data_IF_123377937870
#
_entry.id   IF_123377937870
#
_cell.length_a   1.000
_cell.length_b   1.000
_cell.length_c   1.000
_cell.angle_alpha   90.00
_cell.angle_beta   90.00
_cell.angle_gamma   90.00
#
_symmetry.space_group_name_H-M   'P 1'
#
loop_
_entity.id
_entity.type
_entity.pdbx_description
1 polymer ?
#
# COMPACT_ATOMS: atom_id res chain seq x y z
N UNK A 1 -21.83 -10.68 15.07
CA UNK A 1 -23.09 -10.95 14.49
C UNK A 1 -22.62 -12.56 14.32
N UNK A 2 -23.96 -13.72 14.55
CA UNK A 2 -23.89 -14.72 14.08
C UNK A 2 -23.90 -15.36 13.00
N UNK A 3 -23.30 -16.68 12.46
CA UNK A 3 -22.88 -16.88 10.68
C UNK A 3 -24.00 -16.94 10.44
N UNK A 4 -24.99 -18.00 10.80
CA UNK A 4 -26.60 -17.74 10.88
C UNK A 4 -27.30 -16.37 9.81
N UNK A 5 -26.82 -15.62 10.96
CA UNK A 5 -27.41 -13.92 11.01
C UNK A 5 -26.45 -13.62 9.63
N UNK A 6 -25.52 -13.48 9.70
CA UNK A 6 -24.19 -13.21 8.17
C UNK A 6 -25.24 -14.09 6.42
N UNK A 7 -25.50 -15.08 6.71
CA UNK A 7 -25.75 -15.86 6.32
C UNK A 7 -27.18 -15.16 5.34
N UNK A 8 -28.23 -14.95 6.56
CA UNK A 8 -29.63 -14.52 5.87
C UNK A 8 -28.75 -13.40 5.52
N UNK A 9 -28.15 -12.35 6.03
CA UNK A 9 -27.81 -10.87 5.59
C UNK A 9 -27.27 -10.88 4.00
N UNK A 10 -26.65 -11.76 3.87
CA UNK A 10 -26.00 -11.63 2.43
C UNK A 10 -26.60 -12.79 1.53
N UNK A 11 -27.90 -13.32 2.20
CA UNK A 11 -28.99 -14.21 1.09
C UNK A 11 -27.88 -15.45 0.64
N UNK A 12 -27.10 -15.72 1.51
CA UNK A 12 -26.26 -17.63 1.21
C UNK A 12 -26.77 -18.42 2.18
N UNK A 13 -26.43 -19.91 1.95
CA UNK A 13 -26.73 -20.78 2.83
C UNK A 13 -25.55 -20.62 3.81
N UNK A 14 -26.05 -21.27 5.55
CA UNK A 14 -25.05 -21.17 6.48
C UNK A 14 -24.02 -22.14 5.93
N UNK A 15 -24.30 -23.47 5.32
CA UNK A 15 -23.17 -23.61 4.43
C UNK A 15 -21.98 -23.03 3.26
N UNK A 16 -22.46 -22.14 2.99
CA UNK A 16 -22.17 -21.61 2.00
C UNK A 16 -20.95 -20.91 2.72
N UNK A 17 -21.29 -20.03 3.84
CA UNK A 17 -20.56 -18.92 4.83
C UNK A 17 -19.77 -20.13 5.29
N UNK A 18 -20.17 -21.11 5.72
CA UNK A 18 -18.92 -22.19 6.23
C UNK A 18 -17.87 -22.66 4.81
N UNK A 19 -18.11 -22.32 3.81
CA UNK A 19 -17.26 -22.90 2.58
C UNK A 19 -16.36 -21.34 2.73
N UNK A 20 -16.91 -20.62 2.77
CA UNK A 20 -16.33 -19.23 2.30
C UNK A 20 -14.62 -18.95 3.50
N UNK A 21 -15.61 -19.35 4.43
CA UNK A 21 -14.69 -19.50 5.76
C UNK A 21 -13.31 -20.37 5.58
N UNK A 22 -13.53 -21.57 4.98
CA UNK A 22 -12.81 -22.58 4.77
C UNK A 22 -12.13 -22.12 3.62
N UNK A 23 -12.12 -21.82 2.72
CA UNK A 23 -11.32 -21.14 1.15
C UNK A 23 -11.91 -22.31 0.69
N UNK A 24 -13.21 -23.06 0.94
CA UNK A 24 -13.58 -24.10 -0.14
C UNK A 24 -14.21 -23.84 -1.40
N UNK A 25 -14.83 -22.50 -1.91
CA UNK A 25 -15.45 -21.49 -2.51
C UNK A 25 -14.83 -20.19 -2.36
N UNK A 26 -14.65 -20.04 -3.89
CA UNK A 26 -14.72 -18.74 -4.20
C UNK A 26 -15.84 -17.10 -3.93
N UNK A 27 -15.47 -15.86 -3.48
CA UNK A 27 -16.00 -14.90 -3.46
C UNK A 27 -16.52 -14.23 -4.62
N UNK A 28 -17.27 -14.17 -4.97
CA UNK A 28 -17.35 -12.68 -5.74
C UNK A 28 -17.33 -11.76 -5.54
N UNK A 29 -16.84 -10.30 -6.18
CA UNK A 29 -16.89 -8.90 -5.91
C UNK A 29 -17.60 -8.36 -5.16
N UNK A 30 -19.18 -8.85 -5.67
CA UNK A 30 -19.97 -8.08 -4.89
C UNK A 30 -20.39 -8.80 -4.03
N UNK A 31 -20.68 -9.86 -3.93
CA UNK A 31 -20.60 -10.53 -2.52
C UNK A 31 -19.61 -10.73 -1.35
N UNK A 32 -18.36 -10.39 -1.43
CA UNK A 32 -17.72 -9.55 -0.68
C UNK A 32 -18.28 -8.11 -0.39
N UNK A 33 -18.21 -7.40 -1.01
CA UNK A 33 -18.51 -6.16 -0.73
C UNK A 33 -20.14 -6.17 0.34
N UNK A 34 -21.02 -7.14 -0.07
CA UNK A 34 -22.43 -7.20 1.03
C UNK A 34 -22.07 -7.85 2.05
N UNK A 35 -20.80 -8.86 1.80
CA UNK A 35 -20.04 -9.02 3.49
C UNK A 35 -19.53 -8.05 4.14
N UNK A 36 -18.71 -7.19 3.75
CA UNK A 36 -18.07 -6.54 4.32
C UNK A 36 -19.45 -5.30 5.17
N UNK A 37 -20.26 -4.57 4.10
CA UNK A 37 -21.11 -4.03 4.47
C UNK A 37 -21.78 -4.47 5.90
N UNK A 38 -22.39 -5.82 5.60
CA UNK A 38 -22.61 -6.34 6.81
C UNK A 38 -21.98 -6.63 7.95
N UNK A 39 -20.55 -6.83 7.71
CA UNK A 39 -19.55 -6.71 9.08
C UNK A 39 -19.41 -5.30 9.58
N UNK A 40 -19.70 -4.38 8.88
CA UNK A 40 -19.64 -2.82 9.14
C UNK A 40 -17.85 -2.86 8.92
N UNK A 41 -16.68 -3.55 8.50
CA UNK A 41 -15.69 -3.66 7.70
C UNK A 41 -15.45 -2.96 6.44
N UNK A 42 -14.40 -2.18 6.42
CA UNK A 42 -13.36 -1.86 4.93
C UNK A 42 -13.32 -2.96 4.18
N UNK A 43 -13.43 -2.86 2.90
CA UNK A 43 -13.48 -3.70 1.80
C UNK A 43 -11.85 -4.38 1.86
N UNK A 44 -11.13 -3.53 2.01
CA UNK A 44 -9.50 -3.48 2.39
C UNK A 44 -9.31 -4.44 3.37
N UNK A 45 -9.97 -5.32 4.51
CA UNK A 45 -9.85 -6.18 5.40
C UNK A 45 -10.01 -7.19 5.07
N UNK A 46 -10.29 -7.72 3.99
CA UNK A 46 -10.57 -8.81 3.28
C UNK A 46 -8.96 -9.27 2.66
N UNK A 47 -8.50 -8.21 1.68
CA UNK A 47 -7.83 -8.34 1.13
C UNK A 47 -5.81 -7.98 1.89
N UNK A 48 -6.12 -7.13 3.17
CA UNK A 48 -4.80 -7.66 3.93
C UNK A 48 -4.53 -8.89 4.23
N UNK A 49 -5.51 -9.48 4.52
CA UNK A 49 -4.74 -10.88 4.96
C UNK A 49 -4.54 -11.97 4.02
N UNK A 50 -4.85 -11.77 2.78
CA UNK A 50 -4.63 -12.09 1.77
C UNK A 50 -2.96 -11.71 1.13
N UNK A 51 -2.74 -10.51 1.38
CA UNK A 51 -1.37 -10.10 0.99
C UNK A 51 -0.84 -10.54 2.00
N UNK A 52 -1.09 -10.50 3.41
CA UNK A 52 -0.34 -11.42 4.17
C UNK A 52 0.31 -12.80 3.80
N UNK A 53 -0.66 -13.60 3.51
CA UNK A 53 -0.09 -15.06 2.75
C UNK A 53 0.66 -14.83 0.90
N UNK A 54 0.37 -13.72 0.36
CA UNK A 54 1.18 -13.66 -0.77
C UNK A 54 2.24 -12.65 -0.73
N UNK A 55 2.71 -12.61 0.34
CA UNK A 55 3.67 -11.30 0.44
C UNK A 55 4.98 -12.00 1.01
N UNK A 56 5.55 -13.13 0.44
CA UNK A 56 6.90 -13.75 0.54
C UNK A 56 7.20 -13.59 -0.48
N UNK A 57 6.50 -12.26 -1.21
CA UNK A 57 7.54 -11.77 -2.73
C UNK A 57 7.85 -9.98 -2.51
N UNK A 58 7.04 -8.91 -1.94
CA UNK A 58 7.34 -7.65 -1.90
C UNK A 58 7.32 -7.20 -0.44
N UNK A 59 8.31 -7.26 0.53
CA UNK A 59 8.12 -6.29 2.04
C UNK A 59 8.11 -4.98 2.25
N UNK A 60 7.82 -4.39 0.81
CA UNK A 60 8.35 -2.96 0.67
C UNK A 60 7.37 -1.76 0.50
N UNK A 61 5.36 -2.15 0.08
CA UNK A 61 4.88 -1.34 -0.56
C UNK A 61 3.51 -1.42 0.29
N UNK A 62 3.09 -1.73 1.21
CA UNK A 62 2.05 -1.50 2.27
C UNK A 62 2.53 -0.77 3.29
N UNK A 63 2.87 0.89 3.12
CA UNK A 63 2.69 1.50 4.89
C UNK A 63 1.82 1.40 5.86
N UNK A 64 1.07 0.82 5.78
CA UNK A 64 0.10 0.22 7.10
C UNK A 64 0.80 -0.37 7.95
N UNK A 65 0.97 -1.75 6.81
CA UNK A 65 2.03 -2.87 7.33
C UNK A 65 3.18 -2.45 8.23
N UNK A 66 4.43 -2.27 7.83
CA UNK A 66 5.70 -1.23 7.99
C UNK A 66 5.45 -0.27 9.29
N UNK A 67 4.24 0.57 9.27
CA UNK A 67 4.64 1.34 10.67
C UNK A 67 3.57 0.10 11.69
N UNK A 68 2.30 -0.77 11.54
CA UNK A 68 2.21 -1.51 12.87
C UNK A 68 3.38 -2.52 13.27
N UNK A 69 4.08 -3.09 11.95
CA UNK A 69 5.31 -3.78 12.53
C UNK A 69 6.22 -2.86 13.37
N UNK A 70 6.37 -1.63 13.19
CA UNK A 70 7.29 -0.45 14.01
C UNK A 70 6.80 -0.38 15.00
N UNK A 71 5.59 0.39 15.49
CA UNK A 71 5.09 0.56 16.57
C UNK A 71 5.06 -1.26 17.88
N UNK A 72 4.70 -1.72 16.89
CA UNK A 72 4.86 -3.39 17.81
C UNK A 72 6.28 -3.49 17.93
N UNK A 73 7.49 -3.18 17.58
CA UNK A 73 9.18 -3.14 17.68
C UNK A 73 9.63 -2.27 19.02
N UNK A 74 10.44 -3.02 19.55
CA UNK A 74 11.35 -2.84 20.74
C UNK A 74 11.85 -0.94 20.97
N UNK A 75 12.26 -0.64 19.50
CA UNK A 75 12.71 1.16 19.24
C UNK A 75 10.87 1.41 18.87
N UNK A 76 10.01 1.43 18.33
CA UNK A 76 8.86 1.64 18.36
C UNK A 76 8.17 1.75 19.95
N UNK A 77 8.08 1.15 20.49
CA UNK A 77 7.48 0.87 22.09
C UNK A 77 8.11 2.08 23.00
N UNK A 78 9.77 1.86 22.51
CA UNK A 78 10.72 2.76 23.09
C UNK A 78 10.74 4.19 23.16
N UNK A 79 10.16 4.53 21.38
CA UNK A 79 10.17 5.87 20.88
C UNK A 79 8.66 6.79 21.79
N UNK A 80 7.61 5.91 21.60
CA UNK A 80 5.95 6.01 21.74
C UNK A 80 5.87 6.29 23.48
N UNK A 81 6.71 5.52 24.00
CA UNK A 81 6.87 5.86 25.31
C UNK A 81 7.54 7.21 25.79
N UNK A 82 8.94 7.33 24.97
CA UNK A 82 9.61 8.85 25.71
C UNK A 82 8.83 9.61 24.90
N UNK A 83 8.15 9.85 23.63
CA UNK A 83 7.54 10.77 23.47
C UNK A 83 6.60 11.54 23.94
N UNK A 84 5.71 10.80 24.92
CA UNK A 84 4.29 10.65 25.63
C UNK A 84 4.85 11.07 26.79
N UNK A 85 5.81 11.41 26.73
CA UNK A 85 6.29 12.28 28.46
C UNK A 85 6.60 13.47 27.84
N UNK A 86 6.83 14.05 27.41
CA UNK A 86 7.35 15.41 26.51
C UNK A 86 6.13 16.20 26.41
N UNK A 87 5.64 16.80 27.91
CA UNK A 87 4.35 17.64 28.14
C UNK A 87 4.36 18.81 27.05
N UNK A 88 5.13 19.04 26.64
CA UNK A 88 5.22 20.36 25.52
C UNK A 88 5.10 20.32 24.29
N UNK A 89 3.93 20.51 23.91
CA UNK A 89 3.29 20.15 22.91
C UNK A 89 4.59 21.24 21.39
N UNK A 90 5.22 21.72 21.93
CA UNK A 90 5.81 22.51 20.60
C UNK A 90 7.20 22.12 20.51
N UNK A 91 7.16 21.14 21.52
CA UNK A 91 8.41 20.41 21.75
C UNK A 91 8.78 18.75 20.69
N UNK A 92 7.48 18.63 21.42
CA UNK A 92 6.77 17.49 20.57
C UNK A 92 6.87 17.59 19.04
N UNK A 93 5.61 18.88 18.33
CA UNK A 93 6.08 19.73 17.01
C UNK A 93 7.79 19.83 16.88
N UNK A 94 8.20 20.16 17.23
CA UNK A 94 9.82 20.78 16.71
C UNK A 94 10.19 19.04 16.54
N UNK A 95 10.50 17.74 17.51
CA UNK A 95 10.67 16.33 17.44
C UNK A 95 10.50 16.06 15.93
N UNK A 96 9.18 16.02 15.85
CA UNK A 96 8.47 15.30 14.83
C UNK A 96 8.65 15.84 13.33
N UNK A 97 9.06 17.66 13.47
CA UNK A 97 9.88 18.14 12.14
C UNK A 97 11.10 17.71 11.87
N UNK A 98 11.91 17.43 12.92
CA UNK A 98 13.40 17.01 12.84
C UNK A 98 13.45 15.57 12.26
N UNK A 99 12.39 14.83 12.45
CA UNK A 99 12.19 12.98 12.18
C UNK A 99 11.75 13.26 10.75
N UNK A 100 10.95 14.25 10.07
CA UNK A 100 10.84 14.10 8.66
C UNK A 100 11.93 14.92 8.28
N UNK A 101 12.68 15.33 8.95
CA UNK A 101 13.61 16.36 7.71
C UNK A 101 14.73 15.26 7.71
N UNK A 102 14.65 15.10 8.46
CA UNK A 102 16.12 13.66 8.32
C UNK A 102 15.55 12.25 7.62
N UNK A 103 14.48 11.83 7.53
CA UNK A 103 13.35 11.06 6.46
C UNK A 103 13.31 11.35 5.14
N UNK A 104 13.29 12.48 4.57
CA UNK A 104 13.39 12.96 3.43
C UNK A 104 14.33 12.89 2.85
N UNK A 105 15.83 13.29 3.46
CA UNK A 105 17.52 13.39 2.93
C UNK A 105 17.64 11.91 2.44
N UNK A 106 17.47 10.95 3.28
CA UNK A 106 17.53 9.84 2.81
C UNK A 106 17.13 9.16 1.92
N UNK A 107 15.59 9.71 1.29
CA UNK A 107 14.87 9.60 -0.26
C UNK A 107 15.45 9.86 -1.35
N UNK A 108 15.97 11.13 -1.57
CA UNK A 108 17.20 11.72 -2.21
C UNK A 108 18.36 11.40 -3.01
N UNK A 109 19.17 10.06 -2.31
CA UNK A 109 20.37 9.40 -2.95
C UNK A 109 19.48 8.63 -3.79
N UNK A 110 18.68 7.87 -4.09
CA UNK A 110 18.39 7.13 -4.90
C UNK A 110 17.55 7.18 -6.32
N UNK A 111 18.16 8.43 -7.20
CA UNK A 111 17.64 8.84 -8.33
C UNK A 111 18.68 8.33 -9.53
N UNK A 112 18.32 7.54 -10.32
CA UNK A 112 18.77 6.51 -11.22
C UNK A 112 19.35 7.53 -12.29
N UNK A 113 20.89 7.81 -12.18
CA UNK A 113 21.68 9.18 -12.73
C UNK A 113 20.78 8.90 -14.35
N UNK A 114 20.72 10.09 -15.04
CA UNK A 114 19.25 10.69 -15.91
C UNK A 114 20.43 9.42 -17.20
N UNK A 115 19.55 8.96 -17.60
CA UNK A 115 20.26 7.98 -18.83
C UNK A 115 20.16 8.76 -19.90
N UNK A 116 21.44 9.17 -20.69
CA UNK A 116 21.75 9.84 -21.75
C UNK A 116 21.33 8.81 -23.09
N UNK A 117 20.58 8.73 -23.31
CA UNK A 117 19.93 8.17 -24.40
C UNK A 117 19.15 9.05 -25.51
N UNK A 118 19.54 10.46 -25.85
CA UNK A 118 19.31 11.34 -26.90
C UNK A 118 20.49 11.89 -27.69
N UNK A 119 21.52 10.90 -28.02
CA UNK A 119 22.10 11.50 -28.79
C UNK A 119 23.15 10.50 -29.47
N UNK A 120 22.00 11.08 -30.90
CA UNK A 120 22.76 10.48 -32.38
C UNK A 120 22.52 9.02 -33.05
N UNK A 121 21.13 9.11 -33.63
CA UNK A 121 20.77 7.52 -34.31
C UNK A 121 20.31 8.30 -35.13
N UNK A 122 20.43 9.38 -36.29
CA UNK A 122 19.72 9.52 -37.72
C UNK A 122 20.68 10.50 -38.15
N UNK A 123 21.81 9.80 -39.05
CA UNK A 123 22.60 9.66 -40.17
C UNK A 123 22.51 8.30 -41.07
N UNK A 124 21.72 8.57 -42.09
CA UNK A 124 21.87 8.30 -43.65
C UNK A 124 20.10 7.88 -44.05
N UNK A 125 20.11 8.21 -45.34
CA UNK A 125 19.22 8.41 -46.34
C UNK A 125 17.84 9.61 -46.11
N UNK A 126 17.76 10.56 -46.81
CA UNK A 126 17.18 10.40 -48.41
C UNK A 126 17.39 12.01 -48.54
N UNK A 127 18.28 12.23 -49.81
CA UNK A 127 18.23 11.76 -51.25
C UNK A 127 17.25 12.41 -51.89
N UNK A 128 17.28 13.89 -52.59
CA UNK A 128 17.09 14.22 -53.79
C UNK A 128 15.48 14.85 -53.35
N UNK A 129 15.34 16.26 -53.41
CA UNK A 129 14.09 17.11 -54.56
C UNK A 129 14.77 18.41 -53.83
N UNK A 130 15.07 18.89 -55.43
CA UNK A 130 14.60 19.70 -56.08
C UNK A 130 14.15 21.04 -55.86
N UNK A 131 14.52 22.15 -56.20
CA UNK A 131 14.38 23.71 -56.71
C UNK A 131 13.83 24.39 -55.85
N UNK A 132 13.94 25.45 -55.65
CA UNK A 132 14.52 26.62 -56.63
C UNK A 132 13.85 28.09 -55.61
N UNK A 133 14.44 29.08 -56.19
CA UNK A 133 14.42 30.46 -56.15
C UNK A 133 15.23 31.41 -54.69
N UNK A 134 16.30 32.10 -54.62
CA UNK A 134 16.96 32.91 -55.90
C UNK A 134 18.06 33.52 -55.25
#
# INVERSE_FOLDING_TARGET
MTQSALAMAVSVTYQQIQKYENGRSKIGAGRLQAIAHALDAPLSYFFEVALAEDDRSTPDRQPGRALAQFVTSPMGITLNRSFHRIGDERVGIAFLNMVERVADRDEVQDLPAPSDQHARGAANKIGRCCLSQR
#
